data_IF_482513803658
#
_entry.id   IF_482513803658
#
_cell.length_a   1.000
_cell.length_b   1.000
_cell.length_c   1.000
_cell.angle_alpha   90.00
_cell.angle_beta   90.00
_cell.angle_gamma   90.00
#
_symmetry.space_group_name_H-M   'P 1'
#
loop_
_entity.id
_entity.type
_entity.pdbx_description
1 polymer ?
#
# COMPACT_ATOMS: atom_id res chain seq x y z
N UNK A 1 -42.27 -28.14 30.10
CA UNK A 1 -42.13 -26.44 29.90
C UNK A 1 -41.40 -25.20 30.59
N UNK A 2 -41.48 -25.51 32.48
CA UNK A 2 -40.38 -24.92 32.78
C UNK A 2 -38.73 -25.44 33.23
N UNK A 3 -38.29 -26.63 32.96
CA UNK A 3 -37.38 -26.74 32.34
C UNK A 3 -36.43 -26.62 31.38
N UNK A 4 -37.74 -26.45 29.99
CA UNK A 4 -37.04 -26.47 29.07
C UNK A 4 -36.61 -24.89 29.07
N UNK A 5 -37.17 -24.01 29.34
CA UNK A 5 -36.77 -22.29 29.69
C UNK A 5 -35.58 -21.98 30.22
N UNK A 6 -35.70 -23.14 31.50
CA UNK A 6 -34.15 -22.69 32.14
C UNK A 6 -32.62 -23.18 31.30
N UNK A 7 -32.86 -24.46 30.36
CA UNK A 7 -31.62 -24.63 29.89
C UNK A 7 -31.46 -23.66 28.52
N UNK A 8 -32.56 -23.05 27.76
CA UNK A 8 -32.55 -22.09 26.56
C UNK A 8 -31.87 -20.63 27.35
N UNK A 9 -32.51 -20.54 28.73
CA UNK A 9 -31.80 -19.12 29.06
C UNK A 9 -30.47 -19.49 29.45
N UNK A 10 -29.89 -20.56 29.57
CA UNK A 10 -28.92 -21.07 30.01
C UNK A 10 -27.81 -20.96 29.06
N UNK A 11 -27.90 -21.71 27.97
CA UNK A 11 -27.45 -21.54 26.68
C UNK A 11 -27.16 -19.91 25.55
N UNK A 12 -28.28 -19.08 25.57
CA UNK A 12 -28.42 -17.80 25.85
C UNK A 12 -27.49 -17.00 26.42
N UNK A 13 -27.10 -16.91 27.81
CA UNK A 13 -25.99 -16.66 28.41
C UNK A 13 -24.71 -17.06 28.77
N UNK A 14 -24.47 -18.21 28.08
CA UNK A 14 -23.43 -18.89 27.88
C UNK A 14 -23.17 -17.78 26.73
N UNK A 15 -23.40 -17.86 25.35
CA UNK A 15 -23.40 -17.67 24.03
C UNK A 15 -23.15 -16.12 24.05
N UNK A 16 -23.82 -15.39 25.07
CA UNK A 16 -23.90 -13.77 25.15
C UNK A 16 -22.01 -13.71 25.80
N UNK A 17 -21.96 -14.34 26.89
CA UNK A 17 -20.68 -14.10 27.32
C UNK A 17 -19.71 -14.88 26.73
N UNK A 18 -19.67 -15.70 25.67
CA UNK A 18 -18.37 -16.29 24.99
C UNK A 18 -18.30 -14.90 24.05
N UNK A 19 -19.38 -14.45 23.01
CA UNK A 19 -19.37 -13.66 22.11
C UNK A 19 -18.88 -12.24 22.92
N UNK A 20 -18.81 -11.64 24.41
CA UNK A 20 -19.05 -10.57 24.79
C UNK A 20 -17.01 -11.30 25.19
N UNK A 21 -16.46 -12.34 25.66
CA UNK A 21 -15.06 -12.68 25.49
C UNK A 21 -14.10 -12.65 24.10
N UNK A 22 -15.11 -13.17 23.35
CA UNK A 22 -14.04 -13.32 21.71
C UNK A 22 -13.94 -11.82 21.28
N UNK A 23 -14.94 -10.89 21.48
CA UNK A 23 -14.77 -9.51 21.41
C UNK A 23 -13.84 -8.64 22.19
N UNK A 24 -13.29 -9.25 22.77
CA UNK A 24 -12.82 -8.17 23.94
C UNK A 24 -11.10 -8.61 23.81
N UNK A 25 -11.14 -10.15 23.70
CA UNK A 25 -9.39 -10.74 23.47
C UNK A 25 -8.83 -10.83 22.23
N UNK A 26 -9.43 -10.45 20.91
CA UNK A 26 -8.72 -9.96 19.91
C UNK A 26 -8.17 -8.80 19.53
N UNK A 27 -8.75 -7.74 20.06
CA UNK A 27 -7.96 -6.19 20.39
C UNK A 27 -6.83 -5.63 20.56
N UNK A 28 -6.17 -6.70 21.81
CA UNK A 28 -5.32 -6.37 22.30
C UNK A 28 -4.03 -6.30 21.41
N UNK A 29 -3.58 -7.52 21.04
CA UNK A 29 -2.83 -7.99 20.42
C UNK A 29 -2.22 -7.41 18.68
N UNK A 30 -3.47 -7.32 18.03
CA UNK A 30 -3.43 -6.90 17.12
C UNK A 30 -3.26 -5.46 16.92
N UNK A 31 -3.98 -4.53 17.82
CA UNK A 31 -2.97 -3.05 17.98
C UNK A 31 -1.73 -2.57 18.73
N UNK A 32 -0.64 -3.40 19.21
CA UNK A 32 0.28 -3.48 19.21
C UNK A 32 1.59 -3.71 17.96
N UNK A 33 1.14 -4.65 17.25
CA UNK A 33 1.92 -4.69 16.00
C UNK A 33 1.43 -3.61 14.85
N UNK A 34 -0.12 -3.34 14.71
CA UNK A 34 -0.74 -1.61 14.03
C UNK A 34 0.43 -0.64 14.61
N UNK A 35 1.00 -0.66 15.82
CA UNK A 35 1.31 0.77 16.05
C UNK A 35 2.43 0.44 15.49
N UNK A 36 3.77 -0.48 15.74
CA UNK A 36 4.79 -0.70 14.84
C UNK A 36 4.96 -0.30 13.58
N UNK A 37 4.23 -0.96 12.90
CA UNK A 37 3.77 -0.51 11.24
C UNK A 37 3.32 1.15 10.84
N UNK A 38 2.87 1.94 11.86
CA UNK A 38 2.24 3.04 11.53
C UNK A 38 0.82 3.31 11.33
N UNK A 39 -0.02 2.21 11.71
CA UNK A 39 -1.56 2.62 11.50
C UNK A 39 -1.96 3.05 12.88
N UNK A 40 -2.61 3.95 12.95
CA UNK A 40 -2.90 4.89 13.88
C UNK A 40 -3.97 3.74 14.87
N UNK A 41 -3.72 3.45 15.83
CA UNK A 41 -4.88 3.04 17.04
C UNK A 41 -6.08 4.27 16.57
N UNK A 42 -7.54 4.09 15.76
CA UNK A 42 -8.67 4.79 16.26
C UNK A 42 -8.98 4.35 17.52
N UNK A 43 -9.40 5.12 18.64
CA UNK A 43 -9.70 4.78 19.40
C UNK A 43 -11.12 5.55 19.48
N UNK A 44 -12.30 4.76 19.35
CA UNK A 44 -13.77 4.84 18.63
C UNK A 44 -13.92 5.82 17.72
N UNK A 45 -13.56 3.89 16.47
CA UNK A 45 -13.95 4.49 14.96
C UNK A 45 -13.83 3.22 14.34
N UNK A 46 -14.52 2.57 13.79
CA UNK A 46 -14.37 0.82 13.45
C UNK A 46 -12.92 1.21 12.58
N UNK A 47 -12.47 0.42 12.50
CA UNK A 47 -10.98 -0.44 11.66
C UNK A 47 -11.25 0.03 10.10
N UNK A 48 -10.83 1.21 9.62
CA UNK A 48 -10.91 0.92 8.15
C UNK A 48 -11.12 0.02 7.07
N UNK A 49 -12.13 -0.48 6.78
CA UNK A 49 -11.92 -1.11 5.52
C UNK A 49 -10.89 -1.14 4.39
N UNK A 50 -10.38 -2.33 4.09
CA UNK A 50 -8.84 -2.27 3.01
C UNK A 50 -9.84 -2.56 2.04
N UNK A 51 -9.37 -1.53 0.72
CA UNK A 51 -9.42 -1.31 -0.47
C UNK A 51 -7.77 -1.08 -1.55
N UNK A 52 -7.70 -2.63 -1.41
CA UNK A 52 -6.28 -3.01 -2.56
C UNK A 52 -6.51 -3.75 -4.00
N UNK A 53 -5.81 -3.75 -4.76
CA UNK A 53 -5.27 -4.68 -6.36
C UNK A 53 -4.66 -5.63 -5.26
N UNK A 54 -4.94 -6.79 -4.67
CA UNK A 54 -4.31 -7.84 -3.99
C UNK A 54 -3.33 -8.68 -5.06
N UNK A 55 -2.57 -9.02 -5.37
CA UNK A 55 -1.97 -10.47 -6.20
C UNK A 55 -1.41 -11.02 -5.17
N UNK A 56 -1.76 -12.76 -4.99
CA UNK A 56 -1.13 -13.65 -4.44
C UNK A 56 -0.05 -14.28 -5.22
N UNK A 57 1.05 -14.63 -5.17
CA UNK A 57 2.00 -14.92 -5.29
C UNK A 57 2.38 -16.25 -4.39
N UNK A 58 1.92 -17.39 -4.83
CA UNK A 58 2.27 -18.77 -3.53
C UNK A 58 2.99 -19.76 -4.19
N UNK A 59 3.70 -20.08 -4.14
CA UNK A 59 4.57 -21.16 -3.72
C UNK A 59 3.74 -22.52 -4.18
N UNK A 60 3.98 -23.59 -4.96
CA UNK A 60 4.04 -24.89 -4.75
C UNK A 60 5.19 -25.79 -5.61
N UNK A 61 5.63 -25.76 -5.19
CA UNK A 61 6.93 -26.37 -5.01
C UNK A 61 6.88 -27.68 -4.40
N UNK A 62 7.43 -28.77 -4.92
CA UNK A 62 7.67 -30.26 -4.63
C UNK A 62 7.97 -29.98 -3.20
N UNK A 63 8.87 -28.84 -2.20
CA UNK A 63 9.31 -28.86 -0.95
C UNK A 63 8.34 -28.94 -0.44
N UNK A 64 7.24 -28.71 -0.28
CA UNK A 64 5.76 -27.94 0.31
C UNK A 64 4.99 -29.59 0.48
N UNK A 65 4.95 -30.18 -0.70
CA UNK A 65 4.25 -31.48 -0.47
C UNK A 65 2.88 -31.42 -0.45
N UNK A 66 2.14 -32.36 -1.41
CA UNK A 66 0.80 -32.48 -1.20
C UNK A 66 0.17 -32.08 0.31
N UNK A 67 0.40 -32.54 1.23
CA UNK A 67 -0.26 -32.53 2.61
C UNK A 67 -0.01 -31.16 2.96
N UNK A 68 1.26 -30.96 3.40
CA UNK A 68 1.11 -29.58 3.57
C UNK A 68 0.46 -28.54 2.68
N UNK A 69 0.27 -28.77 1.46
CA UNK A 69 -0.41 -28.07 0.59
C UNK A 69 -2.12 -28.19 1.17
N UNK A 70 -2.33 -28.87 1.44
CA UNK A 70 -3.99 -29.12 1.70
C UNK A 70 -3.96 -28.82 3.19
N UNK A 71 -3.15 -28.84 4.33
CA UNK A 71 -3.48 -28.93 5.50
C UNK A 71 -3.53 -27.37 5.58
N UNK A 72 -2.10 -26.65 5.00
CA UNK A 72 -1.91 -25.84 5.65
C UNK A 72 -2.21 -24.45 4.48
N UNK A 73 -1.56 -24.35 3.46
CA UNK A 73 -1.10 -23.51 2.27
C UNK A 73 -2.91 -23.35 2.00
N UNK A 74 -3.59 -24.17 1.31
CA UNK A 74 -5.11 -23.99 1.28
C UNK A 74 -5.56 -23.13 2.25
N UNK A 75 -5.76 -23.78 3.59
CA UNK A 75 -6.87 -23.32 4.98
C UNK A 75 -6.33 -21.70 5.04
N UNK A 76 -4.55 -21.96 4.59
CA UNK A 76 -4.16 -19.85 4.50
C UNK A 76 -5.03 -19.24 3.88
N UNK A 77 -5.17 -19.46 2.19
CA UNK A 77 -5.72 -18.60 1.34
C UNK A 77 -7.26 -18.48 1.85
N UNK A 78 -7.85 -19.86 1.92
CA UNK A 78 -8.99 -19.69 2.27
C UNK A 78 -9.49 -18.67 3.58
N UNK A 79 -8.62 -18.68 4.87
CA UNK A 79 -8.94 -17.52 5.77
C UNK A 79 -7.73 -15.98 5.26
N UNK A 80 -7.19 -16.15 4.42
CA UNK A 80 -6.93 -14.74 4.26
C UNK A 80 -8.16 -13.66 3.34
N UNK A 81 -8.35 -14.41 2.26
CA UNK A 81 -9.51 -13.96 1.47
C UNK A 81 -10.80 -13.88 2.09
N UNK A 82 -11.50 -14.52 3.32
CA UNK A 82 -12.28 -14.14 4.10
C UNK A 82 -12.14 -13.47 5.36
N UNK A 83 -10.98 -12.89 5.59
CA UNK A 83 -10.52 -12.11 6.72
C UNK A 83 -11.81 -10.75 6.41
N UNK A 84 -12.26 -10.44 7.37
CA UNK A 84 -13.41 -8.89 7.25
C UNK A 84 -12.22 -7.77 7.35
N UNK A 85 -10.69 -7.94 7.43
CA UNK A 85 -10.27 -6.50 7.71
C UNK A 85 -9.79 -6.14 5.80
N UNK A 86 -9.52 -7.52 5.27
CA UNK A 86 -9.08 -7.50 4.13
C UNK A 86 -10.19 -6.96 2.98
N UNK A 87 -11.23 -7.22 3.46
CA UNK A 87 -12.71 -6.64 2.83
C UNK A 87 -12.77 -6.63 0.86
N UNK A 88 -12.68 -8.50 0.57
CA UNK A 88 -12.53 -8.68 -0.48
C UNK A 88 -14.32 -7.90 -1.26
N UNK A 89 -14.31 -7.47 -1.86
CA UNK A 89 -15.42 -7.16 -2.93
C UNK A 89 -14.92 -6.17 -3.79
N UNK A 90 -16.42 -5.84 -5.26
CA UNK A 90 -16.05 -4.91 -5.62
C UNK A 90 -15.72 -3.64 -5.29
N UNK A 91 -15.77 -2.85 -4.62
CA UNK A 91 -15.95 -2.04 -4.05
C UNK A 91 -14.28 -1.97 -3.28
N UNK A 92 -14.23 -3.06 -3.11
CA UNK A 92 -13.22 -3.30 -1.57
C UNK A 92 -12.15 -3.62 -2.43
N UNK A 93 -11.34 -4.73 -1.61
CA UNK A 93 -10.29 -5.60 -1.95
C UNK A 93 -10.17 -6.43 -3.12
N UNK A 94 -9.57 -6.40 -4.17
CA UNK A 94 -9.58 -7.20 -5.45
C UNK A 94 -8.80 -8.15 -5.64
N UNK A 95 -8.99 -9.26 -5.52
CA UNK A 95 -7.56 -10.11 -5.08
C UNK A 95 -7.24 -10.83 -6.81
N UNK A 96 -5.90 -11.46 -6.98
CA UNK A 96 -5.89 -12.51 -7.73
C UNK A 96 -5.21 -13.33 -7.39
N UNK A 97 -4.56 -14.60 -8.12
CA UNK A 97 -3.73 -15.57 -7.59
C UNK A 97 -2.84 -15.98 -9.17
N UNK A 98 -1.26 -15.84 -8.45
CA UNK A 98 -0.22 -16.85 -9.24
C UNK A 98 0.44 -17.66 -8.35
N UNK A 99 -0.18 -19.46 -8.89
CA UNK A 99 1.31 -19.99 -8.26
C UNK A 99 2.19 -20.06 -9.03
N UNK A 100 3.26 -20.44 -8.71
CA UNK A 100 4.83 -20.94 -9.02
C UNK A 100 5.41 -22.01 -8.72
N UNK A 101 6.00 -23.03 -9.47
CA UNK A 101 6.88 -23.89 -9.11
C UNK A 101 7.97 -23.98 -9.82
N UNK A 102 8.31 -24.80 -10.82
CA UNK A 102 8.40 -25.02 -12.24
C UNK A 102 8.17 -23.70 -13.43
N UNK A 103 9.26 -23.71 -14.58
CA UNK A 103 8.69 -22.78 -15.33
C UNK A 103 7.34 -22.42 -15.94
N UNK A 104 7.23 -24.01 -16.21
CA UNK A 104 5.88 -24.15 -17.30
C UNK A 104 4.83 -24.50 -16.06
N UNK A 105 5.01 -24.98 -14.97
CA UNK A 105 4.01 -25.00 -13.91
C UNK A 105 3.69 -23.63 -12.99
N UNK A 106 4.10 -22.62 -13.09
CA UNK A 106 3.80 -21.19 -12.82
C UNK A 106 2.62 -21.03 -14.13
N UNK A 107 1.62 -20.53 -13.21
CA UNK A 107 0.23 -19.84 -13.83
C UNK A 107 -0.35 -18.73 -13.35
N UNK A 108 -1.14 -17.88 -13.70
CA UNK A 108 -2.10 -16.97 -13.45
C UNK A 108 -3.30 -17.40 -13.51
N UNK A 109 -3.28 -18.58 -12.46
CA UNK A 109 -4.87 -19.26 -11.83
C UNK A 109 -6.21 -18.31 -11.84
N UNK A 110 -5.88 -16.93 -11.51
CA UNK A 110 -7.32 -15.92 -11.01
C UNK A 110 -6.77 -14.45 -11.31
N UNK A 111 -7.58 -13.81 -12.31
CA UNK A 111 -6.89 -12.35 -12.65
C UNK A 111 -7.94 -11.69 -11.14
N UNK A 112 -7.25 -10.13 -10.90
CA UNK A 112 -7.54 -9.46 -10.16
C UNK A 112 -9.13 -9.07 -10.39
N UNK A 113 -10.09 -8.80 -9.77
CA UNK A 113 -11.12 -8.50 -9.80
C UNK A 113 -11.99 -9.14 -10.81
N UNK A 114 -11.35 -10.87 -10.65
CA UNK A 114 -12.67 -11.85 -11.44
C UNK A 114 -13.35 -12.40 -10.41
N UNK A 115 -13.30 -12.52 -9.37
CA UNK A 115 -14.35 -13.03 -8.15
C UNK A 115 -14.09 -12.14 -7.07
N UNK A 116 -15.68 -11.41 -6.45
CA UNK A 116 -15.59 -10.46 -5.93
C UNK A 116 -16.29 -11.09 -4.68
N UNK A 117 -17.09 -12.31 -4.73
CA UNK A 117 -17.31 -12.50 -3.40
C UNK A 117 -16.60 -13.19 -2.55
N UNK A 118 -16.01 -13.31 -1.01
CA UNK A 118 -15.75 -13.44 -0.47
C UNK A 118 -15.70 -15.59 -0.28
N UNK A 119 -16.61 -15.54 -0.24
CA UNK A 119 -17.07 -17.20 0.08
C UNK A 119 -16.90 -17.87 -1.21
N UNK A 120 -17.04 -17.39 -1.82
CA UNK A 120 -16.68 -17.85 -4.12
C UNK A 120 -15.01 -17.93 -3.87
N UNK A 121 -14.55 -16.99 -3.33
CA UNK A 121 -13.30 -17.04 -3.61
C UNK A 121 -12.70 -17.77 -2.89
N UNK A 122 -13.04 -17.67 -1.63
CA UNK A 122 -12.45 -18.98 -0.61
C UNK A 122 -12.98 -20.73 -1.14
N UNK A 123 -14.11 -20.42 -2.01
CA UNK A 123 -14.31 -22.26 -2.63
C UNK A 123 -13.43 -22.13 -3.71
N UNK A 124 -12.92 -21.16 -4.48
CA UNK A 124 -12.08 -21.07 -5.38
C UNK A 124 -10.49 -21.36 -5.44
N UNK A 125 -10.33 -21.19 -3.78
CA UNK A 125 -9.20 -21.57 -2.89
C UNK A 125 -9.02 -22.86 -2.87
N UNK A 126 -9.95 -23.26 -1.73
CA UNK A 126 -10.07 -24.96 -1.35
C UNK A 126 -10.24 -25.70 -2.65
N UNK A 127 -10.86 -25.44 -4.05
CA UNK A 127 -11.03 -26.17 -5.25
C UNK A 127 -9.50 -26.32 -5.98
N UNK A 128 -8.48 -25.66 -5.43
CA UNK A 128 -7.22 -26.15 -5.90
C UNK A 128 -6.76 -27.60 -5.70
N UNK A 129 -5.68 -28.49 -6.85
CA UNK A 129 -5.61 -29.36 -6.79
C UNK A 129 -3.75 -29.50 -7.57
N UNK A 130 -3.75 -30.08 -6.07
CA UNK A 130 -2.16 -30.67 -6.13
C UNK A 130 -1.82 -30.85 -7.21
N UNK A 131 -2.04 -31.84 -8.15
CA UNK A 131 -1.65 -32.76 -8.94
C UNK A 131 -1.74 -31.54 -10.34
N UNK A 132 -2.22 -30.82 -10.05
CA UNK A 132 -2.03 -29.72 -11.48
C UNK A 132 -1.58 -28.36 -11.23
N UNK A 133 -1.38 -28.22 -10.03
CA UNK A 133 -0.50 -26.82 -9.83
C UNK A 133 1.47 -27.23 -9.39
N UNK A 134 1.46 -28.40 -9.11
CA UNK A 134 2.32 -28.50 -8.07
C UNK A 134 3.50 -28.63 -9.35
N UNK A 135 5.15 -28.98 -9.01
CA UNK A 135 6.20 -29.02 -9.72
C UNK A 135 7.17 -28.82 -8.65
N UNK A 136 8.59 -29.49 -9.41
CA UNK A 136 9.88 -29.70 -8.99
C UNK A 136 10.66 -28.22 -8.69
N UNK A 137 10.42 -26.97 -8.51
CA UNK A 137 11.27 -26.48 -8.07
C UNK A 137 10.87 -24.92 -7.91
N UNK A 138 11.76 -24.04 -7.43
CA UNK A 138 10.95 -22.72 -7.09
C UNK A 138 10.93 -21.72 -7.79
N UNK A 139 10.89 -21.47 -8.78
CA UNK A 139 11.01 -20.43 -9.54
C UNK A 139 10.24 -19.06 -9.66
N UNK A 140 10.23 -18.66 -8.40
CA UNK A 140 10.12 -17.27 -7.83
C UNK A 140 10.31 -16.19 -8.85
N UNK A 141 11.06 -16.35 -9.68
CA UNK A 141 11.32 -15.35 -10.88
C UNK A 141 10.45 -14.93 -11.76
N UNK A 142 9.94 -16.36 -12.57
CA UNK A 142 8.64 -16.36 -12.98
C UNK A 142 7.49 -15.72 -12.38
N UNK A 143 7.03 -16.29 -11.15
CA UNK A 143 5.82 -15.61 -10.78
C UNK A 143 6.29 -14.13 -10.19
N UNK A 144 7.20 -13.78 -9.88
CA UNK A 144 7.58 -12.54 -9.95
C UNK A 144 7.03 -11.43 -11.76
N UNK A 145 7.80 -12.51 -12.64
CA UNK A 145 7.88 -11.51 -13.74
C UNK A 145 6.51 -11.80 -14.43
N UNK A 146 5.23 -12.61 -13.77
CA UNK A 146 3.73 -12.67 -14.59
C UNK A 146 3.41 -11.48 -13.52
N UNK A 147 3.41 -11.47 -12.06
CA UNK A 147 3.19 -10.02 -11.70
C UNK A 147 3.33 -8.94 -12.51
N UNK A 148 4.62 -8.43 -13.04
CA UNK A 148 5.34 -7.47 -13.78
C UNK A 148 4.44 -7.24 -14.73
N UNK A 149 3.87 -8.48 -15.62
CA UNK A 149 3.07 -8.34 -16.87
C UNK A 149 1.98 -7.94 -15.64
N UNK A 150 1.25 -8.81 -14.92
CA UNK A 150 -0.28 -8.45 -14.57
C UNK A 150 -0.22 -6.52 -14.45
N UNK A 151 1.19 -6.57 -13.56
CA UNK A 151 0.56 -4.29 -13.09
C UNK A 151 1.77 -3.87 -14.33
N UNK A 152 1.70 -4.34 -15.46
CA UNK A 152 2.28 -3.37 -16.84
C UNK A 152 1.17 -2.37 -17.62
N UNK A 153 0.07 -2.66 -17.50
CA UNK A 153 -0.88 -1.76 -18.33
C UNK A 153 -2.06 -1.09 -17.24
N UNK A 154 -2.42 -0.21 -18.26
CA UNK A 154 -3.76 0.52 -17.74
C UNK A 154 -4.86 -0.26 -17.77
N UNK A 155 -4.89 -1.56 -17.21
CA UNK A 155 -5.90 -2.29 -16.80
C UNK A 155 -7.08 -1.89 -15.79
N UNK A 156 -8.35 -1.64 -15.96
CA UNK A 156 -9.47 -1.16 -15.29
C UNK A 156 -9.44 -1.89 -13.66
N UNK A 157 -9.52 -3.62 -14.11
CA UNK A 157 -9.28 -4.48 -12.97
C UNK A 157 -7.94 -4.83 -11.98
N UNK A 158 -6.82 -4.08 -12.44
CA UNK A 158 -5.89 -4.35 -11.93
C UNK A 158 -4.76 -3.08 -12.18
N UNK A 159 -4.76 -2.21 -11.24
CA UNK A 159 -4.21 -0.63 -11.15
C UNK A 159 -5.14 0.17 -10.75
N UNK A 160 -6.14 -0.02 -10.36
CA UNK A 160 -7.49 0.91 -9.79
C UNK A 160 -7.17 2.47 -9.48
N UNK A 161 -7.21 3.39 -10.21
CA UNK A 161 -6.97 4.97 -9.80
C UNK A 161 -6.55 5.21 -8.60
N UNK A 162 -7.00 5.10 -7.83
CA UNK A 162 -7.32 5.06 -6.16
C UNK A 162 -7.41 4.34 -4.99
N UNK A 163 -6.81 2.96 -5.81
CA UNK A 163 -6.42 1.97 -5.47
C UNK A 163 -4.96 1.44 -5.10
N UNK A 164 -4.30 1.28 -4.03
CA UNK A 164 -3.17 0.82 -4.36
C UNK A 164 -2.63 -1.02 -4.56
N UNK A 165 -1.56 -1.24 -5.17
CA UNK A 165 -1.47 -2.56 -5.68
C UNK A 165 -0.50 -3.20 -4.73
N UNK A 166 -1.01 -4.24 -4.29
CA UNK A 166 -0.41 -5.61 -3.27
C UNK A 166 -0.02 -6.62 -3.39
N UNK A 167 1.34 -6.81 -3.76
CA UNK A 167 2.09 -8.54 -4.20
C UNK A 167 2.33 -8.73 -3.15
N UNK A 168 1.91 -10.04 -2.53
CA UNK A 168 2.09 -11.10 -1.42
C UNK A 168 2.79 -12.13 -1.40
N UNK A 169 3.86 -12.78 -1.63
CA UNK A 169 4.62 -13.49 -1.88
C UNK A 169 4.79 -14.77 -0.61
N UNK A 170 4.11 -15.72 -0.91
CA UNK A 170 4.34 -16.58 -0.17
C UNK A 170 5.15 -18.40 -0.42
N UNK A 171 6.23 -18.31 0.28
CA UNK A 171 7.60 -19.41 0.04
C UNK A 171 7.56 -20.38 0.97
N UNK A 172 7.93 -21.74 0.53
CA UNK A 172 8.52 -22.23 1.83
C UNK A 172 10.29 -22.53 1.55
N UNK A 173 10.93 -21.87 0.79
CA UNK A 173 12.05 -21.93 0.42
C UNK A 173 12.52 -20.73 -0.43
N UNK A 174 13.94 -21.19 -0.92
CA UNK A 174 14.97 -19.80 -1.95
C UNK A 174 14.49 -20.12 -3.28
N UNK A 175 14.63 -19.06 -4.25
CA UNK A 175 14.42 -18.97 -5.57
C UNK A 175 15.69 -20.08 -6.00
N UNK A 176 15.14 -20.96 -6.86
CA UNK A 176 16.18 -22.38 -7.38
C UNK A 176 15.52 -22.48 -8.41
N UNK A 177 16.20 -23.08 -9.35
CA UNK A 177 16.09 -24.36 -10.64
C UNK A 177 16.99 -23.39 -11.92
N UNK A 178 17.64 -22.53 -11.89
CA UNK A 178 18.65 -21.64 -12.22
C UNK A 178 19.59 -21.27 -11.70
N UNK A 179 20.71 -21.18 -12.64
CA UNK A 179 22.18 -20.22 -11.98
C UNK A 179 21.40 -18.56 -11.43
N UNK A 180 21.07 -18.23 -12.47
CA UNK A 180 20.32 -16.62 -12.26
C UNK A 180 19.35 -16.51 -11.88
N UNK A 181 18.12 -17.35 -11.28
CA UNK A 181 17.38 -17.19 -10.46
C UNK A 181 16.97 -16.78 -9.54
N UNK A 182 17.28 -16.46 -8.45
CA UNK A 182 17.74 -15.13 -7.51
C UNK A 182 18.18 -14.10 -8.09
N UNK A 183 18.97 -14.07 -8.97
CA UNK A 183 19.63 -12.43 -9.56
C UNK A 183 17.97 -12.33 -10.34
N UNK A 184 17.25 -12.88 -11.01
CA UNK A 184 16.34 -12.17 -11.78
C UNK A 184 15.00 -11.96 -10.48
N UNK A 185 14.87 -13.03 -9.67
CA UNK A 185 13.67 -12.59 -8.56
C UNK A 185 13.88 -11.30 -7.98
N UNK A 186 15.09 -10.92 -7.70
CA UNK A 186 15.52 -9.77 -7.53
C UNK A 186 15.49 -8.86 -7.98
N UNK A 187 15.57 -8.49 -9.43
CA UNK A 187 14.82 -7.83 -10.46
C UNK A 187 13.72 -7.63 -10.64
N UNK A 188 13.00 -8.62 -10.73
CA UNK A 188 11.73 -8.20 -11.25
C UNK A 188 10.85 -7.93 -9.76
N UNK A 189 11.52 -8.30 -8.54
CA UNK A 189 10.67 -7.44 -7.27
C UNK A 189 10.96 -6.04 -7.40
N UNK A 190 12.27 -5.20 -7.59
CA UNK A 190 12.32 -4.64 -7.78
C UNK A 190 11.66 -3.51 -9.02
N UNK A 191 11.32 -3.95 -10.44
CA UNK A 191 10.22 -3.75 -11.34
C UNK A 191 9.31 -2.92 -10.47
N UNK A 192 9.09 -4.13 -9.84
CA UNK A 192 7.40 -3.94 -9.08
C UNK A 192 7.46 -2.99 -8.24
N UNK A 193 8.69 -2.94 -7.32
CA UNK A 193 8.89 -1.60 -6.19
C UNK A 193 8.56 -0.46 -7.05
N UNK A 194 9.52 -0.35 -8.11
CA UNK A 194 9.69 0.82 -9.04
C UNK A 194 7.97 1.37 -9.64
N UNK A 195 7.20 0.35 -9.89
CA UNK A 195 6.20 0.72 -9.94
C UNK A 195 5.13 0.91 -8.98
N UNK A 196 5.95 1.10 -7.72
CA UNK A 196 4.81 1.40 -6.30
C UNK A 196 3.93 0.15 -5.98
N UNK A 197 4.20 -0.74 -6.56
CA UNK A 197 3.20 -1.72 -6.04
C UNK A 197 4.13 -2.58 -4.38
N UNK A 198 3.51 -2.37 -3.04
CA UNK A 198 4.02 -3.04 -2.13
C UNK A 198 3.90 -4.55 -2.34
N UNK A 199 5.81 -4.96 -1.69
CA UNK A 199 5.63 -6.45 -1.99
C UNK A 199 6.07 -6.80 -0.52
N UNK A 200 4.99 -7.52 0.14
CA UNK A 200 5.01 -8.00 1.08
C UNK A 200 5.19 -9.92 1.55
N UNK A 201 6.26 -10.39 2.01
CA UNK A 201 6.66 -11.46 2.10
C UNK A 201 6.26 -12.39 3.07
N UNK A 202 5.66 -13.86 2.94
CA UNK A 202 6.00 -14.89 3.88
C UNK A 202 6.64 -15.88 3.72
N UNK A 203 7.47 -16.27 4.72
CA UNK A 203 8.35 -17.13 4.52
C UNK A 203 7.15 -18.34 5.39
N UNK A 204 7.11 -19.45 5.19
CA UNK A 204 6.36 -20.34 5.29
C UNK A 204 7.01 -21.77 5.80
N UNK A 205 7.12 -22.67 6.61
CA UNK A 205 7.49 -23.63 6.77
C UNK A 205 8.55 -23.69 7.81
N UNK A 206 9.31 -24.91 7.80
CA UNK A 206 10.35 -25.28 8.65
C UNK A 206 11.90 -24.47 8.86
N UNK A 207 12.30 -24.32 6.62
CA UNK A 207 13.17 -23.87 7.19
C UNK A 207 13.18 -22.12 6.44
N UNK A 208 11.76 -21.44 7.13
CA UNK A 208 11.65 -19.94 6.94
C UNK A 208 12.91 -19.44 7.34
N UNK A 209 13.39 -19.58 8.46
CA UNK A 209 14.61 -18.71 8.80
C UNK A 209 15.90 -18.53 7.55
N UNK A 210 15.69 -19.41 7.15
CA UNK A 210 17.09 -20.00 6.11
C UNK A 210 17.31 -19.14 4.94
N UNK A 211 15.60 -18.73 4.44
CA UNK A 211 16.16 -17.89 3.13
C UNK A 211 15.17 -15.93 3.66
N UNK A 212 14.67 -16.03 4.87
CA UNK A 212 13.85 -14.70 5.41
C UNK A 212 14.54 -13.77 4.73
N UNK A 213 15.88 -13.63 4.66
CA UNK A 213 16.65 -12.53 4.23
C UNK A 213 16.28 -12.31 2.93
N UNK A 214 16.62 -13.73 1.84
CA UNK A 214 15.99 -13.22 0.77
C UNK A 214 14.76 -12.25 0.54
N UNK A 215 13.62 -12.77 1.04
CA UNK A 215 12.31 -11.89 1.20
C UNK A 215 12.81 -10.60 1.66
N UNK A 216 13.23 -10.29 2.89
CA UNK A 216 13.69 -9.30 3.00
C UNK A 216 14.46 -7.82 2.13
N UNK A 217 14.93 -8.29 1.28
CA UNK A 217 15.68 -7.88 -0.03
C UNK A 217 14.45 -7.72 -1.03
N UNK A 218 13.81 -8.82 -1.31
CA UNK A 218 12.77 -8.50 -1.94
C UNK A 218 11.43 -7.31 -1.65
N UNK A 219 11.25 -8.05 -0.36
CA UNK A 219 10.09 -6.92 0.22
C UNK A 219 10.22 -5.40 0.27
N UNK A 220 9.06 -4.56 0.00
CA UNK A 220 9.57 -2.93 0.26
C UNK A 220 10.06 -2.67 1.30
N UNK A 221 9.80 -3.44 2.25
CA UNK A 221 10.51 -3.01 3.61
C UNK A 221 10.61 -4.36 4.55
N UNK A 222 11.96 -4.64 4.87
CA UNK A 222 11.81 -6.30 5.89
C UNK A 222 10.52 -5.77 7.06
N UNK A 223 10.22 -4.66 7.60
CA UNK A 223 9.03 -4.86 8.31
C UNK A 223 7.77 -5.66 7.73
N UNK A 224 7.54 -5.67 6.42
CA UNK A 224 6.61 -6.67 5.90
C UNK A 224 7.19 -8.13 5.63
N UNK A 225 7.91 -8.49 5.77
CA UNK A 225 8.78 -9.73 6.37
C UNK A 225 7.97 -10.47 7.14
N UNK A 226 6.87 -11.50 6.89
CA UNK A 226 6.57 -12.48 8.39
C UNK A 226 7.03 -13.84 8.34
N UNK A 227 7.60 -14.22 8.90
CA UNK A 227 8.59 -15.74 9.25
C UNK A 227 7.60 -16.18 10.06
N UNK A 228 6.37 -17.47 9.66
CA UNK A 228 6.06 -18.37 11.14
C UNK A 228 5.74 -19.33 10.37
N UNK A 229 5.51 -20.18 11.23
CA UNK A 229 5.08 -21.83 11.24
C UNK A 229 3.82 -21.73 10.77
N UNK A 230 3.54 -23.13 10.01
CA UNK A 230 1.87 -23.11 10.03
C UNK A 230 0.94 -23.58 10.93
N UNK A 231 1.46 -23.79 11.71
CA UNK A 231 0.97 -23.39 12.78
C UNK A 231 0.71 -22.19 14.14
N UNK A 232 0.75 -21.10 13.34
CA UNK A 232 0.77 -19.55 13.45
C UNK A 232 0.15 -18.91 12.79
N UNK A 233 -0.60 -19.43 11.46
CA UNK A 233 -1.55 -19.02 10.78
C UNK A 233 -2.00 -17.79 10.92
N UNK A 234 -2.81 -17.42 12.22
CA UNK A 234 -3.65 -16.54 12.68
C UNK A 234 -2.87 -14.96 12.65
N UNK A 235 -1.44 -15.18 13.27
CA UNK A 235 -1.03 -13.85 13.64
C UNK A 235 -0.50 -13.68 11.97
N UNK A 236 0.34 -14.69 11.59
CA UNK A 236 0.53 -14.96 9.77
C UNK A 236 -0.48 -13.76 9.27
N UNK A 237 -1.90 -14.21 9.18
CA UNK A 237 -2.86 -13.78 8.86
C UNK A 237 -3.05 -12.67 9.21
N UNK A 238 -3.05 -12.18 10.01
CA UNK A 238 -3.29 -10.80 10.87
C UNK A 238 -1.97 -9.74 10.57
N UNK A 239 -0.71 -10.25 10.68
CA UNK A 239 -0.02 -9.33 10.39
C UNK A 239 0.17 -9.08 8.45
N UNK A 240 -0.44 -10.23 7.68
CA UNK A 240 -0.31 -9.88 6.53
C UNK A 240 -1.25 -8.90 5.87
N UNK A 241 -2.55 -8.90 6.09
CA UNK A 241 -3.94 -8.46 6.15
C UNK A 241 -3.23 -6.46 6.56
N UNK A 242 -2.80 -6.92 7.71
CA UNK A 242 -2.47 -5.41 8.18
C UNK A 242 -1.76 -4.86 7.66
N UNK A 243 -0.68 -5.36 7.32
CA UNK A 243 0.77 -5.22 6.12
C UNK A 243 0.04 -4.60 5.08
N UNK A 244 -0.88 -5.06 4.06
CA UNK A 244 -1.29 -5.26 2.73
C UNK A 244 -2.48 -3.96 2.66
N UNK A 245 -3.10 -3.78 4.25
CA UNK A 245 -3.90 -2.55 3.95
C UNK A 245 -3.73 -1.53 4.56
N UNK A 246 -2.22 -1.22 4.70
CA UNK A 246 -1.67 0.01 5.07
C UNK A 246 -2.08 0.82 3.31
N UNK A 247 -2.47 2.03 4.06
CA UNK A 247 -2.32 3.10 2.94
C UNK A 247 -0.83 3.73 2.71
N UNK A 248 -0.28 3.87 1.97
CA UNK A 248 1.11 3.83 1.50
C UNK A 248 0.83 5.57 2.21
N UNK A 249 2.32 5.91 2.81
CA UNK A 249 2.49 6.67 3.69
C UNK A 249 2.54 8.28 2.39
N UNK A 250 1.43 8.81 3.10
CA UNK A 250 0.99 9.88 2.30
C UNK A 250 2.03 11.02 2.07
N UNK A 251 2.58 11.43 0.94
CA UNK A 251 3.72 12.33 0.23
C UNK A 251 3.15 13.67 1.17
N UNK A 252 3.98 14.25 1.85
CA UNK A 252 3.57 15.33 2.57
C UNK A 252 4.25 16.63 1.69
N UNK A 253 3.74 17.81 1.36
CA UNK A 253 3.81 18.76 0.92
C UNK A 253 4.82 19.62 1.71
N UNK A 254 5.64 20.43 2.13
CA UNK A 254 6.14 21.26 2.77
C UNK A 254 5.12 23.05 2.34
N UNK A 255 4.44 23.42 3.37
CA UNK A 255 3.46 24.71 3.11
C UNK A 255 4.65 25.85 2.81
N UNK A 256 3.98 26.10 1.49
CA UNK A 256 4.31 27.18 0.61
C UNK A 256 3.64 28.44 0.31
N UNK A 257 3.82 29.59 1.18
CA UNK A 257 2.88 30.81 1.20
C UNK A 257 3.68 31.88 1.26
N UNK A 258 3.86 32.80 0.08
CA UNK A 258 4.43 33.65 -0.36
C UNK A 258 4.26 34.93 0.79
N UNK A 259 5.23 35.70 1.18
CA UNK A 259 4.59 37.23 1.98
C UNK A 259 3.97 37.68 1.24
N UNK A 260 3.07 38.99 1.37
CA UNK A 260 2.45 39.63 0.36
C UNK A 260 3.44 40.78 -0.27
N UNK A 261 2.90 40.26 -1.93
CA UNK A 261 4.00 41.31 -2.21
C UNK A 261 3.36 42.97 -3.05
N UNK A 262 4.01 43.83 -2.56
CA UNK A 262 3.22 45.30 -3.45
C UNK A 262 3.70 45.51 -4.97
N UNK A 263 2.53 45.99 -5.22
CA UNK A 263 2.88 46.47 -7.10
C UNK A 263 3.54 47.84 -6.76
N UNK A 264 4.69 48.06 -7.63
CA UNK A 264 4.59 49.50 -7.45
C UNK A 264 3.76 50.65 -8.31
N UNK A 265 3.90 51.98 -7.51
CA UNK A 265 2.47 52.76 -7.87
C UNK A 265 2.64 52.68 -9.74
N UNK A 266 0.92 52.91 -10.00
CA UNK A 266 1.32 52.76 -11.30
C UNK A 266 1.24 51.82 -12.39
N UNK A 267 1.31 50.52 -11.37
CA UNK A 267 1.47 49.50 -12.14
C UNK A 267 0.24 48.14 -11.46
N UNK A 268 -0.25 47.46 -12.28
CA UNK A 268 -1.51 46.33 -12.03
C UNK A 268 -0.80 45.57 -11.73
N UNK A 269 0.69 44.72 -12.04
CA UNK A 269 1.29 43.30 -11.56
C UNK A 269 2.02 43.75 -11.26
N UNK A 270 2.50 42.51 -10.55
CA UNK A 270 4.05 42.24 -9.90
C UNK A 270 4.65 40.99 -10.67
N UNK A 271 5.87 41.22 -10.91
CA UNK A 271 6.57 39.68 -11.27
C UNK A 271 7.17 39.11 -9.90
N UNK A 272 6.76 38.11 -9.85
CA UNK A 272 6.82 36.94 -8.56
C UNK A 272 8.03 35.51 -9.03
N UNK A 273 9.08 35.60 -7.99
CA UNK A 273 9.14 34.55 -8.62
C UNK A 273 9.39 33.76 -7.23
N UNK A 274 9.18 32.26 -7.61
CA UNK A 274 8.92 31.18 -6.52
C UNK A 274 9.93 29.73 -6.57
N UNK A 275 10.30 29.53 -5.45
CA UNK A 275 11.02 28.14 -5.82
C UNK A 275 10.13 27.05 -6.37
N UNK A 276 10.23 25.50 -6.87
CA UNK A 276 9.49 24.45 -6.90
C UNK A 276 9.18 24.14 -5.41
N UNK A 277 8.11 23.55 -4.84
CA UNK A 277 7.94 23.28 -3.47
C UNK A 277 8.51 21.59 -3.40
N UNK A 278 8.64 21.55 -2.12
CA UNK A 278 9.27 20.10 -2.08
C UNK A 278 8.12 19.32 -0.97
N UNK A 279 8.54 18.22 -1.11
CA UNK A 279 7.99 16.86 -0.25
C UNK A 279 8.40 16.26 0.37
N UNK A 280 8.02 15.04 0.89
CA UNK A 280 8.48 14.32 1.93
C UNK A 280 7.49 13.29 2.13
N UNK A 281 8.36 12.08 1.84
CA UNK A 281 7.43 10.93 1.87
C UNK A 281 7.93 9.78 3.17
N UNK A 282 7.12 9.38 4.15
CA UNK A 282 7.26 8.96 5.36
C UNK A 282 7.48 7.50 4.93
N UNK A 283 8.37 6.97 5.86
CA UNK A 283 8.71 5.45 5.09
C UNK A 283 9.87 4.99 3.60
N UNK A 284 10.90 5.25 4.22
CA UNK A 284 11.68 4.21 3.43
C UNK A 284 11.69 4.01 2.38
N UNK A 285 11.08 5.17 1.09
CA UNK A 285 10.58 5.30 -0.07
C UNK A 285 11.91 6.99 -0.39
N UNK A 286 12.92 6.23 -1.30
CA UNK A 286 13.46 7.24 -2.25
C UNK A 286 12.91 7.73 -3.36
N UNK A 287 11.78 8.16 -3.31
CA UNK A 287 10.39 8.57 -4.36
C UNK A 287 11.45 9.15 -5.42
N UNK A 288 11.49 8.42 -6.75
CA UNK A 288 12.05 9.34 -7.60
C UNK A 288 11.27 9.70 -8.62
N UNK A 289 11.34 10.96 -8.79
CA UNK A 289 10.61 11.81 -9.53
C UNK A 289 10.55 11.41 -10.69
N UNK A 290 9.08 11.21 -11.40
CA UNK A 290 9.01 10.99 -13.15
C UNK A 290 8.72 11.82 -13.64
N UNK A 291 7.82 12.73 -13.52
CA UNK A 291 7.31 14.12 -13.74
C UNK A 291 6.69 14.79 -13.36
N UNK A 292 6.83 16.30 -13.74
CA UNK A 292 6.20 17.51 -12.74
C UNK A 292 4.65 18.37 -13.61
N UNK A 293 4.00 18.28 -13.36
CA UNK A 293 2.77 19.08 -13.92
C UNK A 293 2.59 20.25 -12.75
N UNK A 294 2.24 21.14 -13.69
CA UNK A 294 2.17 22.79 -13.08
C UNK A 294 1.08 23.13 -13.69
N UNK A 295 -0.10 23.57 -12.74
CA UNK A 295 -1.21 24.28 -13.38
C UNK A 295 -1.63 25.70 -11.97
N UNK A 296 -1.89 26.56 -13.06
CA UNK A 296 -2.26 26.59 -14.55
C UNK A 296 -0.29 26.60 -15.13
N UNK A 297 -0.44 26.65 -16.62
CA UNK A 297 0.98 26.18 -17.52
C UNK A 297 1.48 27.45 -17.39
N UNK A 298 2.47 27.76 -16.23
CA UNK A 298 3.05 28.89 -16.18
C UNK A 298 4.79 28.46 -15.25
N UNK A 299 5.43 29.53 -15.71
CA UNK A 299 6.71 29.13 -14.66
C UNK A 299 7.15 30.49 -14.05
N UNK A 300 7.86 29.94 -12.98
CA UNK A 300 8.67 31.00 -12.06
C UNK A 300 9.92 31.92 -12.81
N UNK A 301 9.89 32.94 -13.00
CA UNK A 301 9.35 33.99 -12.76
C UNK A 301 7.98 34.03 -13.18
N UNK A 302 6.69 34.65 -12.95
CA UNK A 302 5.95 35.40 -13.76
C UNK A 302 5.37 36.44 -12.91
N UNK A 303 4.28 37.16 -13.82
CA UNK A 303 3.42 38.36 -13.93
C UNK A 303 2.57 38.18 -13.09
N UNK A 304 2.10 38.78 -11.65
CA UNK A 304 0.75 37.99 -11.23
C UNK A 304 -0.13 39.69 -11.01
N UNK A 305 -1.59 39.34 -11.28
CA UNK A 305 -2.10 40.75 -11.01
C UNK A 305 -2.19 41.03 -9.47
N UNK A 306 -3.04 42.19 -9.04
CA UNK A 306 -3.57 42.13 -7.53
C UNK A 306 -4.75 41.27 -7.43
N UNK A 307 -4.05 40.46 -6.24
CA UNK A 307 -5.07 39.07 -5.71
C UNK A 307 -3.88 37.98 -5.38
N UNK A 308 -4.78 37.19 -4.59
CA UNK A 308 -4.47 35.68 -4.74
C UNK A 308 -4.16 34.59 -5.54
N UNK A 309 -3.85 34.03 -5.76
CA UNK A 309 -2.91 33.08 -7.08
C UNK A 309 -2.60 31.92 -6.10
N UNK A 310 -3.34 30.48 -6.73
CA UNK A 310 -2.90 29.59 -6.46
C UNK A 310 -2.17 28.79 -7.25
N UNK A 311 -0.80 27.96 -6.96
CA UNK A 311 -0.14 27.01 -8.27
C UNK A 311 0.43 25.82 -7.66
N UNK A 312 -0.69 24.87 -8.81
CA UNK A 312 -0.67 23.93 -7.88
C UNK A 312 0.39 22.67 -8.71
N UNK A 313 1.69 22.04 -8.18
CA UNK A 313 2.45 21.33 -8.40
C UNK A 313 2.19 19.83 -8.21
N UNK A 314 1.85 19.20 -9.37
CA UNK A 314 1.64 17.49 -8.98
C UNK A 314 3.17 17.17 -10.09
N UNK A 315 3.90 15.92 -8.75
CA UNK A 315 4.56 15.55 -8.61
C UNK A 315 4.47 14.38 -9.00
N UNK A 316 4.40 13.39 -9.74
CA UNK A 316 4.29 11.99 -10.38
C UNK A 316 5.41 11.54 -9.80
N UNK A 317 6.09 10.39 -9.18
CA UNK A 317 6.79 9.76 -8.87
C UNK A 317 6.55 8.24 -9.50
N UNK A 318 8.04 7.85 -9.64
CA UNK A 318 8.20 6.52 -10.15
C UNK A 318 7.43 5.73 -8.99
N UNK A 319 6.45 4.81 -9.93
CA UNK A 319 5.59 3.92 -9.14
C UNK A 319 3.76 4.52 -8.84
N UNK A 320 3.27 5.34 -9.74
CA UNK A 320 1.76 5.76 -9.57
C UNK A 320 1.42 6.66 -8.84
N UNK A 321 1.89 7.02 -7.74
CA UNK A 321 2.24 8.02 -6.73
C UNK A 321 2.00 9.13 -7.08
N UNK A 322 0.94 9.93 -6.95
CA UNK A 322 1.19 11.59 -7.10
C UNK A 322 1.00 12.42 -5.99
N UNK A 323 1.78 13.57 -5.92
CA UNK A 323 1.68 14.39 -4.72
C UNK A 323 1.09 15.70 -5.36
N UNK A 324 0.25 16.11 -4.96
CA UNK A 324 -0.10 17.72 -5.29
C UNK A 324 0.37 18.65 -4.07
N UNK A 325 1.44 19.89 -4.83
CA UNK A 325 1.43 20.79 -3.49
C UNK A 325 1.39 22.10 -4.01
N UNK A 326 0.52 22.94 -3.51
CA UNK A 326 -0.17 24.36 -3.66
C UNK A 326 0.85 25.37 -3.21
N UNK A 327 1.19 26.39 -4.06
CA UNK A 327 2.00 27.52 -3.93
C UNK A 327 1.19 28.47 -3.75
N UNK A 328 0.94 29.61 -2.71
CA UNK A 328 -0.08 30.78 -2.52
C UNK A 328 0.93 31.74 -2.76
N UNK A 329 0.50 32.56 -3.90
CA UNK A 329 1.13 33.95 -4.05
C UNK A 329 0.01 35.00 -3.96
N UNK A 330 0.18 35.73 -3.00
CA UNK A 330 -0.72 36.95 -2.55
C UNK A 330 -0.20 38.17 -3.02
N UNK A 331 -0.49 38.81 -3.60
CA UNK A 331 -0.53 40.55 -4.86
C UNK A 331 -1.24 41.27 -4.34
N UNK A 332 -0.57 42.13 -3.61
CA UNK A 332 -1.64 43.58 -3.13
C UNK A 332 -1.09 44.83 -3.65
N UNK A 333 -2.45 45.69 -4.13
CA UNK A 333 -2.14 47.53 -4.52
C UNK A 333 -1.06 47.89 -3.67
N UNK A 334 -0.14 48.61 -4.48
CA UNK A 334 0.93 49.70 -3.46
C UNK A 334 -0.06 50.51 -2.54
N UNK A 335 0.05 51.51 -1.21
CA UNK A 335 -0.64 51.63 -0.58
C UNK A 335 -0.07 53.68 -1.72
N UNK A 336 -1.24 54.00 -1.83
CA UNK A 336 -1.39 55.57 -2.77
C UNK A 336 -0.50 56.23 -1.50
N UNK A 337 0.97 56.57 -1.63
CA UNK A 337 1.71 58.00 -0.78
C UNK A 337 0.61 58.90 -0.70
N UNK A 338 -0.33 59.34 -0.44
CA UNK A 338 -1.02 60.58 -0.25
C UNK A 338 0.27 61.47 -0.37
N UNK A 339 0.89 62.83 -1.15
CA UNK A 339 1.49 63.85 -0.70
C UNK A 339 1.11 64.87 0.35
N UNK A 340 1.48 64.53 1.47
CA UNK A 340 1.08 65.27 2.37
C UNK A 340 0.94 64.81 3.82
N UNK A 341 2.57 64.42 4.41
CA UNK A 341 2.50 64.05 5.79
C UNK A 341 4.51 63.67 6.15
N UNK A 342 4.96 64.49 6.80
CA UNK A 342 6.12 64.65 6.97
C UNK A 342 6.93 63.24 8.15
N UNK A 343 7.36 62.41 7.55
CA UNK A 343 8.43 61.95 8.42
C UNK A 343 8.52 61.25 9.57
N UNK A 344 9.01 59.31 9.84
CA UNK A 344 10.09 58.97 9.99
C UNK A 344 9.37 57.74 10.30
N UNK A 345 10.43 56.75 9.87
CA UNK A 345 9.92 54.92 10.13
C UNK A 345 11.23 53.98 9.42
N UNK A 346 12.04 53.90 9.84
CA UNK A 346 13.19 53.23 9.08
C UNK A 346 12.44 52.00 8.00
N UNK A 347 13.67 52.06 7.50
CA UNK A 347 13.87 51.05 6.02
C UNK A 347 13.60 49.68 6.70
N UNK A 348 13.40 48.05 6.68
CA UNK A 348 13.62 47.15 7.32
C UNK A 348 14.55 46.40 5.71
N UNK A 349 15.67 45.73 6.40
CA UNK A 349 16.60 45.63 5.56
C UNK A 349 16.34 44.00 5.10
N UNK A 350 16.27 44.61 3.62
CA UNK A 350 15.97 43.42 2.11
C UNK A 350 17.55 42.25 2.71
N UNK A 351 16.90 41.03 3.35
CA UNK A 351 17.70 39.98 3.38
C UNK A 351 17.72 39.65 1.74
N UNK A 352 18.29 39.17 0.67
CA UNK A 352 18.67 38.70 0.02
C UNK A 352 18.03 37.19 0.16
N UNK A 353 17.85 36.39 -0.52
CA UNK A 353 17.40 34.53 -0.23
C UNK A 353 19.07 33.86 -0.14
#
# INVERSE_FOLDING_TARGET
MAEVLKLVAVIAVFVVQVCFAFSSYESDYYNDWLYDVGMPSSRSGGVAKCKKDLLLVVDTSYSIGETSFNQDVKPFLERLVLDPLLNVGEEGTQVGLIIFSEAHKTEKLLNIGKIYDAGELAQFMKGLDWSKVSGGHTRTDVGLKYANEIFSGENPSNNRPDVDDVVVIITDGEPRGRSNTLQLTKEYANDLKEKGILIVGAAVGPDRRKFKHILEELATSSKYVLDADFNQMDDILAKLVASSCIKPSKCSCHEMTSSPIYVKPGDTTAVVEWPIPQFTCKAGRKATLKTTEVTPQITSPHAFAIGEHIISYTFKLKGGVSVTCPVTITVKGGLEINNGGNLDGKLPNFRKF
#
